data_IF_103822489573
#
_entry.id   IF_103822489573
#
_cell.length_a   1.000
_cell.length_b   1.000
_cell.length_c   1.000
_cell.angle_alpha   90.00
_cell.angle_beta   90.00
_cell.angle_gamma   90.00
#
_symmetry.space_group_name_H-M   'P 1'
#
loop_
_entity.id
_entity.type
_entity.pdbx_description
1 polymer ?
#
# COMPACT_ATOMS: atom_id res chain seq x y z
N UNK A 1 22.05 -22.47 27.93
CA UNK A 1 22.13 -21.62 26.35
C UNK A 1 20.69 -21.51 25.78
N UNK A 2 19.84 -21.20 25.91
CA UNK A 2 18.55 -21.04 25.25
C UNK A 2 19.12 -20.79 24.08
N UNK A 3 18.61 -22.21 22.92
CA UNK A 3 19.00 -22.02 21.70
C UNK A 3 18.00 -21.04 20.89
N UNK A 4 18.24 -20.31 20.19
CA UNK A 4 17.53 -19.28 19.35
C UNK A 4 16.56 -20.19 18.23
N UNK A 5 17.55 -20.77 18.09
CA UNK A 5 17.17 -22.06 17.06
C UNK A 5 16.37 -23.49 17.95
N UNK A 6 16.07 -23.32 19.04
CA UNK A 6 15.36 -25.03 19.76
C UNK A 6 16.25 -26.28 19.97
N UNK A 7 15.77 -27.05 20.44
CA UNK A 7 16.67 -28.02 20.92
C UNK A 7 15.51 -29.28 20.34
N UNK A 8 16.25 -30.45 20.75
CA UNK A 8 15.15 -31.63 20.26
C UNK A 8 14.03 -31.90 21.18
N UNK A 9 14.21 -31.14 22.28
CA UNK A 9 12.62 -31.36 22.98
C UNK A 9 11.81 -30.14 23.33
N UNK A 10 12.33 -29.22 22.09
CA UNK A 10 11.70 -27.94 21.91
C UNK A 10 11.95 -27.62 20.31
N UNK A 11 11.53 -28.45 19.59
CA UNK A 11 11.89 -28.10 17.77
C UNK A 11 11.86 -26.75 17.23
N UNK A 12 10.32 -26.21 17.66
CA UNK A 12 9.80 -25.20 16.86
C UNK A 12 10.00 -23.90 17.76
N UNK A 13 11.17 -23.48 18.51
CA UNK A 13 11.39 -22.47 18.92
C UNK A 13 11.24 -21.24 17.86
N UNK A 14 12.17 -21.59 16.76
CA UNK A 14 12.12 -20.57 15.32
C UNK A 14 10.70 -20.00 14.90
N UNK A 15 10.08 -21.17 14.71
CA UNK A 15 8.71 -20.91 14.21
C UNK A 15 8.18 -20.17 15.22
N UNK A 16 7.70 -19.96 16.24
CA UNK A 16 7.44 -19.26 17.53
C UNK A 16 8.15 -18.25 17.46
N UNK A 17 9.11 -17.73 17.25
CA UNK A 17 9.57 -16.83 17.48
C UNK A 17 8.94 -15.88 16.38
N UNK A 18 9.39 -16.57 14.68
CA UNK A 18 8.98 -15.77 13.60
C UNK A 18 7.41 -15.16 13.45
N UNK A 19 6.50 -15.97 14.65
CA UNK A 19 4.82 -15.66 14.92
C UNK A 19 4.68 -14.97 15.30
N UNK A 20 5.49 -14.51 16.22
CA UNK A 20 5.20 -13.51 17.79
C UNK A 20 5.90 -12.23 17.44
N UNK A 21 6.98 -12.39 16.91
CA UNK A 21 7.84 -11.24 16.55
C UNK A 21 6.96 -9.87 15.22
N UNK A 22 7.22 -8.61 15.64
CA UNK A 22 6.30 -7.61 14.84
C UNK A 22 7.02 -8.03 13.23
N UNK A 23 6.13 -7.36 12.37
CA UNK A 23 6.59 -7.67 10.99
C UNK A 23 7.01 -5.98 10.65
N UNK A 24 8.64 -5.65 11.08
CA UNK A 24 9.53 -4.83 10.57
C UNK A 24 9.92 -4.74 9.64
N UNK A 25 8.62 -4.35 8.62
CA UNK A 25 8.90 -4.62 7.21
C UNK A 25 9.42 -3.28 6.08
N UNK A 26 9.84 -2.64 6.49
CA UNK A 26 10.55 -1.47 6.02
C UNK A 26 11.32 -0.98 7.36
N UNK A 27 11.05 -0.87 8.83
CA UNK A 27 11.75 -0.58 9.90
C UNK A 27 13.30 -0.60 9.89
N UNK A 28 14.45 0.30 10.04
CA UNK A 28 15.31 0.99 10.13
C UNK A 28 16.13 -0.27 11.49
N UNK A 29 15.22 -0.51 12.21
CA UNK A 29 15.54 -1.20 13.66
C UNK A 29 16.17 -2.09 13.08
N UNK A 30 15.97 -2.93 12.21
CA UNK A 30 16.54 -4.18 11.67
C UNK A 30 17.37 -4.13 11.19
N UNK A 31 18.03 -3.05 11.40
CA UNK A 31 19.32 -2.60 10.78
C UNK A 31 20.49 -2.34 11.81
N UNK A 32 20.18 -2.68 13.32
CA UNK A 32 20.36 -2.03 14.53
C UNK A 32 22.19 -2.72 14.62
N UNK A 33 22.27 -4.12 14.04
CA UNK A 33 23.62 -4.72 13.84
C UNK A 33 24.33 -4.52 13.16
N UNK A 34 23.85 -3.45 12.17
CA UNK A 34 24.62 -3.26 11.15
C UNK A 34 25.25 -1.35 11.62
N UNK A 35 24.45 -1.04 12.22
CA UNK A 35 24.87 0.29 13.12
C UNK A 35 25.62 -0.04 13.83
N UNK A 36 25.68 -0.88 14.85
CA UNK A 36 26.22 -0.93 15.88
C UNK A 36 27.90 -1.40 15.17
N UNK A 37 27.86 -1.85 14.35
CA UNK A 37 29.59 -2.75 13.62
C UNK A 37 30.03 -0.97 12.65
N UNK A 38 29.24 -0.45 12.15
CA UNK A 38 29.47 1.06 12.07
C UNK A 38 30.02 1.96 13.17
N UNK A 39 29.19 2.09 14.22
CA UNK A 39 29.61 2.52 15.60
C UNK A 39 30.72 2.06 15.75
N UNK A 40 31.06 1.12 16.12
CA UNK A 40 32.25 0.76 16.93
C UNK A 40 33.36 0.70 16.02
N UNK A 41 33.28 1.31 14.63
CA UNK A 41 34.18 1.42 13.83
C UNK A 41 34.73 2.44 13.59
N UNK A 42 33.59 3.64 13.61
CA UNK A 42 33.64 5.30 13.80
C UNK A 42 33.63 5.70 15.33
N UNK A 43 33.43 5.42 16.10
CA UNK A 43 32.85 5.68 17.69
C UNK A 43 32.65 7.29 17.70
N UNK A 44 30.95 7.47 17.02
CA UNK A 44 30.58 8.55 16.58
C UNK A 44 29.84 9.29 17.89
N UNK A 45 30.01 10.43 18.36
CA UNK A 45 29.35 11.24 18.86
C UNK A 45 28.01 11.84 18.78
N UNK A 46 27.71 12.66 17.73
CA UNK A 46 26.81 13.15 17.68
C UNK A 46 25.95 12.84 16.21
N UNK A 47 24.78 12.59 16.33
CA UNK A 47 24.04 11.48 15.10
C UNK A 47 22.81 12.62 14.61
N UNK A 48 22.81 12.63 13.18
CA UNK A 48 21.19 13.45 12.95
C UNK A 48 20.46 12.42 12.15
N UNK A 49 19.21 12.51 12.67
CA UNK A 49 18.55 11.40 12.19
C UNK A 49 17.43 12.46 11.10
N UNK A 50 17.07 11.97 10.51
CA UNK A 50 16.16 12.58 8.82
C UNK A 50 14.79 12.00 8.87
N UNK A 51 13.72 12.03 9.03
CA UNK A 51 12.60 10.94 8.98
C UNK A 51 12.35 10.18 10.63
N UNK A 52 11.99 10.42 10.96
CA UNK A 52 11.93 9.90 12.91
C UNK A 52 10.88 9.19 12.79
N UNK A 53 9.73 8.90 12.27
CA UNK A 53 8.32 8.41 11.91
C UNK A 53 7.63 8.05 13.17
N UNK A 54 8.30 7.22 14.57
CA UNK A 54 7.46 6.85 15.27
C UNK A 54 8.55 6.94 16.62
N UNK A 55 9.85 7.81 16.25
CA UNK A 55 10.84 7.80 17.51
C UNK A 55 11.56 6.78 17.86
N UNK A 56 10.64 5.54 17.74
CA UNK A 56 11.46 4.01 18.19
C UNK A 56 12.47 4.05 17.85
N UNK A 57 13.04 4.10 16.81
CA UNK A 57 14.21 3.73 16.15
C UNK A 57 15.50 4.93 16.84
N UNK A 58 15.46 5.93 16.81
CA UNK A 58 15.99 6.80 17.31
C UNK A 58 17.12 6.66 18.48
N UNK A 59 16.32 5.95 19.71
CA UNK A 59 17.21 5.58 21.00
C UNK A 59 18.45 4.15 20.59
N UNK A 60 18.29 3.62 19.00
CA UNK A 60 19.58 3.01 18.74
C UNK A 60 20.66 3.16 18.58
N UNK A 61 20.76 4.75 18.53
CA UNK A 61 21.49 5.31 18.24
C UNK A 61 22.46 5.35 19.12
N UNK A 62 21.63 5.81 20.90
CA UNK A 62 22.56 5.77 21.80
C UNK A 62 22.94 4.64 22.29
N UNK A 63 22.27 3.32 22.31
CA UNK A 63 22.41 2.16 22.64
C UNK A 63 23.64 1.46 22.19
N UNK A 64 24.16 2.14 21.13
CA UNK A 64 25.58 1.67 20.33
C UNK A 64 26.49 2.55 20.30
N UNK A 65 26.18 3.31 21.26
CA UNK A 65 27.49 4.29 22.19
C UNK A 65 27.07 5.85 21.36
N UNK A 66 26.46 6.49 20.98
CA UNK A 66 26.37 7.74 20.37
C UNK A 66 26.31 9.06 21.99
N UNK A 67 26.16 9.79 22.11
CA UNK A 67 25.96 10.42 22.86
C UNK A 67 25.08 11.83 23.22
N UNK A 68 25.12 11.91 21.89
CA UNK A 68 23.35 12.64 21.15
C UNK A 68 22.78 12.81 20.19
N UNK A 69 21.45 12.51 20.13
CA UNK A 69 20.55 12.44 18.49
C UNK A 69 20.02 13.89 18.40
N UNK A 70 19.90 14.16 17.16
CA UNK A 70 19.27 15.64 16.83
C UNK A 70 18.12 14.90 15.74
N UNK A 71 16.51 14.40 15.82
CA UNK A 71 16.04 13.83 15.40
C UNK A 71 15.03 14.79 14.72
N UNK A 72 15.29 15.09 13.20
CA UNK A 72 14.22 15.82 12.64
C UNK A 72 13.13 15.57 11.73
N UNK A 73 12.10 16.44 11.99
CA UNK A 73 10.91 15.65 11.51
C UNK A 73 9.96 16.94 11.14
N UNK A 74 9.45 16.80 10.08
CA UNK A 74 8.96 18.15 10.02
C UNK A 74 7.10 18.28 10.67
N UNK A 75 7.09 17.13 11.27
CA UNK A 75 5.47 17.14 11.46
C UNK A 75 4.99 16.12 12.55
N UNK A 76 6.04 16.68 13.84
CA UNK A 76 5.68 15.90 14.96
C UNK A 76 4.53 15.37 15.60
N UNK A 77 4.16 14.40 15.62
CA UNK A 77 3.21 14.58 16.45
C UNK A 77 3.51 14.04 18.12
N UNK A 78 2.57 14.33 19.06
CA UNK A 78 2.19 14.58 20.39
C UNK A 78 3.09 13.14 20.76
N UNK A 79 2.95 11.98 20.41
CA UNK A 79 3.02 10.81 21.26
C UNK A 79 4.59 10.71 20.26
N UNK A 80 5.45 10.90 19.17
CA UNK A 80 6.36 11.39 19.21
C UNK A 80 7.57 11.90 20.40
N UNK A 81 6.71 13.73 20.72
CA UNK A 81 7.59 14.45 21.58
C UNK A 81 7.47 14.02 22.86
N UNK A 82 6.59 12.72 23.39
CA UNK A 82 6.34 12.43 24.30
C UNK A 82 7.65 11.33 24.44
N UNK A 83 7.74 10.36 23.64
CA UNK A 83 8.61 9.33 23.57
C UNK A 83 10.23 10.01 23.62
N UNK A 84 10.44 11.08 22.56
CA UNK A 84 11.89 11.34 22.46
C UNK A 84 12.59 12.49 24.04
N UNK A 85 11.21 12.71 24.37
CA UNK A 85 11.43 14.13 25.53
C UNK A 85 11.38 12.83 26.99
N UNK A 86 11.30 11.41 26.55
CA UNK A 86 11.38 10.59 28.00
C UNK A 86 13.46 10.98 27.98
N UNK A 87 14.06 11.09 26.95
CA UNK A 87 15.53 10.93 27.09
C UNK A 87 16.11 12.35 26.68
N UNK A 88 16.69 13.08 27.72
CA UNK A 88 17.49 14.32 27.28
C UNK A 88 18.70 14.26 25.86
N UNK A 89 19.09 12.86 25.87
CA UNK A 89 20.58 12.98 24.81
C UNK A 89 19.67 12.93 23.37
N UNK A 90 17.89 13.01 23.55
CA UNK A 90 17.55 12.97 22.04
C UNK A 90 16.71 14.30 21.91
N UNK A 91 16.96 14.86 21.15
CA UNK A 91 16.66 16.59 20.54
C UNK A 91 15.79 16.54 19.36
N UNK A 92 14.50 16.31 19.74
CA UNK A 92 13.82 16.96 18.32
C UNK A 92 13.77 18.82 17.81
N UNK A 93 13.83 17.85 16.80
CA UNK A 93 13.99 19.29 15.44
C UNK A 93 13.31 19.40 14.72
N UNK A 94 12.04 20.36 14.92
CA UNK A 94 11.00 20.97 13.68
C UNK A 94 10.94 21.42 12.70
N UNK A 95 11.11 20.56 11.53
CA UNK A 95 11.95 21.35 10.04
C UNK A 95 11.79 21.00 9.00
N UNK A 96 12.04 20.93 7.61
CA UNK A 96 12.34 20.13 6.47
C UNK A 96 13.44 20.48 6.30
N UNK A 97 14.32 18.99 5.47
CA UNK A 97 15.46 18.86 5.37
C UNK A 97 15.26 18.95 3.42
N UNK A 98 16.70 19.62 3.33
CA UNK A 98 17.93 19.65 3.47
C UNK A 98 17.76 21.48 4.49
N UNK A 99 17.27 22.12 4.21
CA UNK A 99 17.07 23.58 4.97
C UNK A 99 17.31 23.63 6.23
N UNK A 100 16.41 22.92 7.03
CA UNK A 100 16.72 22.57 8.58
C UNK A 100 18.08 21.95 8.87
N UNK A 101 18.87 21.45 7.83
CA UNK A 101 20.33 20.90 8.61
C UNK A 101 21.34 22.06 8.82
N UNK A 102 21.13 23.39 8.15
CA UNK A 102 21.77 24.08 8.69
C UNK A 102 21.53 25.22 10.08
N UNK A 103 20.41 24.80 10.59
CA UNK A 103 20.45 25.16 11.79
C UNK A 103 20.70 24.34 13.02
N UNK A 104 21.24 23.14 12.78
CA UNK A 104 21.66 21.93 13.45
C UNK A 104 23.29 21.65 13.80
N UNK A 105 23.71 20.87 14.83
CA UNK A 105 24.92 21.09 15.02
C UNK A 105 25.70 19.64 13.87
N UNK A 106 26.54 20.01 13.59
CA UNK A 106 27.40 18.63 12.87
C UNK A 106 27.20 17.58 13.32
N UNK A 107 26.44 16.69 12.51
CA UNK A 107 26.37 15.24 12.87
C UNK A 107 27.95 14.26 12.61
N UNK A 108 28.79 13.72 12.87
CA UNK A 108 29.97 12.34 12.60
C UNK A 108 28.68 11.16 11.63
N UNK A 109 27.41 11.22 12.01
CA UNK A 109 26.58 10.73 10.91
C UNK A 109 25.70 11.05 10.80
N UNK A 110 24.90 10.86 10.01
CA UNK A 110 23.01 11.45 9.02
C UNK A 110 22.99 10.18 8.74
N UNK A 111 21.49 9.57 8.95
CA UNK A 111 20.65 8.58 9.06
C UNK A 111 19.81 9.28 8.47
N UNK A 112 19.56 9.18 7.24
CA UNK A 112 18.34 9.45 5.91
C UNK A 112 17.97 9.11 5.35
N UNK A 113 16.08 8.66 6.37
CA UNK A 113 15.08 8.01 6.10
C UNK A 113 13.59 8.88 5.84
N UNK A 114 13.97 10.28 5.76
CA UNK A 114 12.66 10.72 5.38
C UNK A 114 12.05 10.71 3.85
N UNK A 115 11.83 11.77 3.33
CA UNK A 115 11.09 11.38 2.00
C UNK A 115 11.98 11.11 1.11
N UNK A 116 11.29 9.75 0.35
CA UNK A 116 11.97 8.82 -0.64
C UNK A 116 11.78 9.30 -1.98
N UNK A 117 12.18 10.53 -2.43
CA UNK A 117 12.32 11.45 -3.95
C UNK A 117 13.68 11.57 -3.92
N UNK A 118 14.06 11.92 -5.40
CA UNK A 118 15.34 11.94 -6.05
C UNK A 118 15.86 13.85 -5.56
N UNK A 119 14.71 14.33 -5.57
CA UNK A 119 15.07 16.01 -5.04
C UNK A 119 15.44 16.48 -3.54
N UNK A 120 14.51 15.53 -2.67
CA UNK A 120 14.83 15.57 -1.24
C UNK A 120 16.48 14.59 -0.75
N UNK A 121 16.19 14.02 -1.77
CA UNK A 121 17.54 13.03 -0.88
C UNK A 121 19.18 13.55 -1.56
N UNK A 122 18.78 13.76 -2.56
CA UNK A 122 19.64 15.04 -3.58
C UNK A 122 20.32 16.06 -2.97
N UNK A 123 19.25 16.78 -2.23
CA UNK A 123 19.66 17.78 -1.33
C UNK A 123 19.87 18.12 0.02
N UNK A 124 19.86 16.71 0.38
CA UNK A 124 20.37 16.56 1.43
C UNK A 124 21.81 15.94 1.37
N UNK A 125 22.24 14.99 0.56
CA UNK A 125 23.19 14.57 0.24
C UNK A 125 24.31 16.16 -0.06
N UNK A 126 23.72 16.79 -1.23
CA UNK A 126 24.81 17.77 -1.70
C UNK A 126 24.94 18.83 -0.46
N UNK A 127 24.19 18.40 0.64
CA UNK A 127 24.49 19.42 1.94
C UNK A 127 25.52 18.70 3.07
N UNK A 128 24.73 17.81 3.20
CA UNK A 128 26.00 16.71 3.91
C UNK A 128 27.19 16.70 3.48
N UNK A 129 27.15 16.43 2.54
CA UNK A 129 28.42 16.21 1.60
C UNK A 129 29.48 17.28 1.24
N UNK A 130 28.86 18.86 1.68
CA UNK A 130 29.72 19.96 1.08
C UNK A 130 29.97 20.30 2.63
N UNK A 131 28.72 20.07 3.84
CA UNK A 131 29.16 20.81 4.89
C UNK A 131 29.66 19.57 6.41
N UNK A 132 29.54 18.37 6.31
CA UNK A 132 30.48 17.75 6.91
C UNK A 132 30.67 16.09 5.69
N UNK A 133 31.99 16.72 5.04
CA UNK A 133 32.65 15.96 4.06
C UNK A 133 33.16 14.95 5.23
N UNK A 134 33.55 14.22 6.42
CA UNK A 134 33.80 13.34 6.55
C UNK A 134 32.51 12.57 8.04
N UNK A 135 31.57 13.01 7.52
CA UNK A 135 30.30 12.31 8.17
C UNK A 135 30.03 10.97 7.56
N UNK A 136 29.58 10.10 8.42
CA UNK A 136 29.19 8.68 7.58
C UNK A 136 27.65 9.23 7.03
N UNK A 137 27.20 8.77 6.38
CA UNK A 137 25.58 8.67 5.36
C UNK A 137 25.22 7.31 5.47
N UNK A 138 23.99 7.68 6.13
CA UNK A 138 23.24 6.33 6.34
C UNK A 138 22.33 6.38 5.92
N UNK A 139 21.81 5.47 4.47
CA UNK A 139 20.66 6.07 3.87
C UNK A 139 19.52 4.36 3.42
N UNK A 140 18.29 4.61 3.56
CA UNK A 140 17.24 3.35 3.79
C UNK A 140 16.87 3.55 2.23
N UNK A 141 16.26 2.58 1.75
CA UNK A 141 15.47 2.31 0.41
C UNK A 141 15.90 2.44 -0.77
N UNK A 142 17.18 1.75 -1.07
CA UNK A 142 18.36 2.15 -2.35
C UNK A 142 18.17 1.34 -3.07
N UNK A 143 17.26 0.19 -3.18
CA UNK A 143 16.65 -1.11 -3.66
C UNK A 143 14.85 -0.31 -4.49
N UNK A 144 14.57 -2.07 -4.97
CA UNK A 144 13.07 -1.77 -4.92
C UNK A 144 12.17 -1.41 -3.84
N UNK A 145 11.10 -0.45 -3.98
CA UNK A 145 10.64 -0.07 -5.69
C UNK A 145 11.50 1.24 -5.62
N UNK A 146 11.69 2.28 -4.47
CA UNK A 146 12.53 3.65 -4.15
C UNK A 146 13.22 3.97 -5.26
N UNK A 147 14.20 3.07 -5.04
CA UNK A 147 16.05 3.44 -5.42
C UNK A 147 16.01 4.31 -6.79
N UNK A 148 14.77 3.60 -7.83
CA UNK A 148 14.75 4.09 -9.03
C UNK A 148 13.19 4.46 -9.11
N UNK A 149 12.41 4.63 -7.91
CA UNK A 149 11.20 5.29 -8.34
C UNK A 149 10.72 6.45 -7.07
N UNK A 150 10.30 7.37 -7.45
CA UNK A 150 9.99 8.44 -6.66
C UNK A 150 8.59 8.62 -5.69
N UNK A 151 8.67 8.31 -4.45
CA UNK A 151 7.73 8.23 -3.72
C UNK A 151 7.63 9.61 -2.93
N UNK A 152 6.26 10.60 -3.00
CA UNK A 152 6.07 11.62 -2.47
C UNK A 152 5.13 10.91 -1.16
N UNK A 153 5.54 11.99 0.02
CA UNK A 153 4.59 12.26 0.96
C UNK A 153 4.10 13.55 0.92
N UNK A 154 4.39 14.76 0.37
CA UNK A 154 4.28 16.04 -0.29
C UNK A 154 5.02 16.56 -1.68
N UNK A 155 4.12 15.91 -2.31
CA UNK A 155 4.46 16.35 -3.53
C UNK A 155 4.27 18.18 -3.86
N UNK A 156 3.30 18.53 -3.02
CA UNK A 156 2.98 20.07 -3.45
C UNK A 156 4.01 20.85 -2.48
N UNK A 157 4.24 20.30 -1.57
CA UNK A 157 5.79 21.31 -1.10
C UNK A 157 7.18 21.06 -1.99
N UNK A 158 7.41 20.59 -3.27
CA UNK A 158 8.56 20.54 -4.36
C UNK A 158 8.05 21.68 -5.08
N UNK A 159 9.39 21.41 -6.20
CA UNK A 159 8.92 22.55 -7.21
C UNK A 159 8.39 21.38 -7.96
N UNK A 160 7.45 22.34 -9.09
CA UNK A 160 7.09 21.24 -10.07
C UNK A 160 7.61 20.67 -10.84
N UNK A 161 9.19 21.13 -11.07
CA UNK A 161 10.50 20.33 -12.12
C UNK A 161 10.93 19.05 -11.37
N UNK A 162 10.36 18.98 -10.09
CA UNK A 162 11.03 17.96 -9.47
C UNK A 162 10.01 16.69 -9.03
N UNK A 163 8.74 16.75 -9.21
CA UNK A 163 8.06 15.96 -9.20
C UNK A 163 7.57 15.47 -10.92
N UNK A 164 7.75 14.18 -10.69
CA UNK A 164 7.24 13.46 -12.20
C UNK A 164 5.86 13.18 -12.49
N UNK A 165 5.17 12.36 -12.82
CA UNK A 165 3.61 12.22 -13.00
C UNK A 165 3.40 11.15 -11.82
N UNK A 166 2.82 11.09 -10.84
CA UNK A 166 2.49 10.34 -9.67
C UNK A 166 0.75 9.62 -9.26
N UNK A 167 0.59 9.02 -8.59
CA UNK A 167 -0.58 8.17 -8.72
C UNK A 167 -0.80 7.71 -7.12
N UNK A 168 -1.60 6.98 -6.63
CA UNK A 168 -2.26 6.36 -5.41
C UNK A 168 -2.22 4.94 -5.81
N UNK A 169 -1.86 4.57 -6.90
CA UNK A 169 -1.00 3.01 -7.39
C UNK A 169 -0.19 2.73 -7.08
N UNK A 170 0.47 1.55 -6.72
CA UNK A 170 1.79 1.56 -6.19
C UNK A 170 2.57 -0.10 -7.10
N UNK A 171 3.94 -0.03 -7.01
CA UNK A 171 4.75 -0.88 -8.01
C UNK A 171 4.64 -2.21 -7.47
N UNK A 172 4.88 -3.47 -8.07
CA UNK A 172 4.98 -4.23 -7.79
C UNK A 172 6.20 -5.24 -8.22
N UNK A 173 6.70 -6.09 -8.17
CA UNK A 173 8.00 -6.78 -8.78
C UNK A 173 7.00 -8.03 -10.31
N UNK A 174 6.43 -8.11 -10.28
CA UNK A 174 5.29 -8.89 -10.96
C UNK A 174 5.11 -8.05 -12.15
N UNK A 175 5.49 -7.17 -12.78
CA UNK A 175 5.62 -6.33 -14.10
C UNK A 175 5.64 -5.13 -13.39
N UNK A 176 6.08 -4.11 -14.87
CA UNK A 176 6.67 -2.19 -14.42
C UNK A 176 6.11 -1.54 -14.35
N UNK A 177 4.10 -1.92 -14.61
CA UNK A 177 3.86 -0.92 -14.31
C UNK A 177 3.32 -0.54 -12.91
N UNK A 178 2.45 0.34 -12.35
CA UNK A 178 2.28 0.47 -11.16
C UNK A 178 0.46 -0.21 -11.51
N UNK A 179 0.20 -0.58 -9.65
CA UNK A 179 -1.17 -1.07 -10.40
C UNK A 179 -1.71 -0.65 -8.48
N UNK A 180 -3.51 -0.56 -8.52
CA UNK A 180 -4.06 -1.32 -7.04
C UNK A 180 -3.58 -1.60 -6.32
N UNK A 181 -3.84 -2.99 -6.89
CA UNK A 181 -3.38 -4.38 -5.89
C UNK A 181 -1.06 -3.81 -5.52
N UNK A 182 -0.60 -2.97 -5.97
CA UNK A 182 0.74 -2.80 -5.87
C UNK A 182 0.99 -2.32 -4.31
N UNK A 183 2.16 -2.10 -4.18
CA UNK A 183 2.72 -1.54 -3.11
C UNK A 183 2.22 -0.06 -2.65
N UNK A 184 1.24 0.34 -1.98
CA UNK A 184 0.22 1.46 -2.25
C UNK A 184 0.06 2.04 -0.79
N UNK A 185 0.39 3.37 -0.85
CA UNK A 185 0.53 4.61 0.46
C UNK A 185 -0.83 4.88 1.30
N UNK A 186 -2.07 4.01 0.37
CA UNK A 186 -3.06 4.10 1.23
C UNK A 186 -3.59 5.66 1.81
N UNK A 187 -3.50 6.65 0.91
CA UNK A 187 -3.41 8.19 1.01
C UNK A 187 -2.00 8.14 2.03
N UNK A 188 -1.25 7.78 2.53
CA UNK A 188 -0.12 8.21 3.04
C UNK A 188 0.99 8.81 2.18
N UNK A 189 0.76 8.13 0.77
CA UNK A 189 1.75 8.75 -0.16
C UNK A 189 1.21 8.36 -1.29
N UNK A 190 2.23 9.27 -2.46
CA UNK A 190 1.93 8.56 -3.79
C UNK A 190 2.95 8.04 -4.43
N UNK A 191 3.39 7.44 -5.68
CA UNK A 191 4.35 6.66 -6.28
C UNK A 191 4.36 7.33 -7.73
N UNK A 192 5.33 7.86 -8.08
CA UNK A 192 6.08 8.39 -9.29
C UNK A 192 5.12 6.81 -10.36
N UNK A 193 4.45 6.93 -11.42
CA UNK A 193 3.74 6.57 -12.69
C UNK A 193 5.14 5.46 -12.85
N UNK A 194 6.20 6.05 -13.50
CA UNK A 194 7.33 5.40 -14.32
C UNK A 194 8.65 5.43 -13.26
N UNK A 195 9.02 4.13 -13.32
CA UNK A 195 10.28 3.70 -12.66
C UNK A 195 11.71 4.11 -13.81
N UNK A 196 13.03 4.67 -13.04
CA UNK A 196 13.85 5.18 -13.78
C UNK A 196 13.67 6.33 -14.67
N UNK A 197 14.89 6.34 -15.50
CA UNK A 197 15.02 7.84 -16.07
C UNK A 197 15.85 8.74 -14.92
N UNK A 198 16.19 10.10 -15.84
CA UNK A 198 16.53 11.04 -14.99
C UNK A 198 15.89 11.62 -14.03
N UNK A 199 16.80 11.63 -12.84
CA UNK A 199 16.62 12.61 -11.58
C UNK A 199 15.42 11.47 -10.74
N UNK A 200 14.89 10.29 -10.75
CA UNK A 200 13.91 9.37 -10.64
C UNK A 200 14.61 8.76 -9.45
N UNK A 201 14.34 8.40 -7.87
CA UNK A 201 14.46 7.18 -6.49
C UNK A 201 15.73 7.59 -6.12
N UNK A 202 15.95 7.19 -5.04
CA UNK A 202 16.78 7.34 -4.13
C UNK A 202 18.58 7.16 -4.08
N UNK A 203 18.47 6.00 -5.00
CA UNK A 203 20.11 5.44 -5.53
C UNK A 203 20.21 6.49 -7.02
N UNK A 204 19.33 6.34 -7.85
CA UNK A 204 19.80 7.96 -8.86
C UNK A 204 20.14 9.11 -8.07
N UNK A 205 19.53 9.85 -6.97
CA UNK A 205 20.62 10.57 -6.32
C UNK A 205 21.63 10.69 -5.70
N UNK A 206 21.70 9.01 -5.01
CA UNK A 206 23.19 8.81 -4.32
C UNK A 206 23.80 9.19 -5.75
N UNK A 207 23.70 8.31 -6.66
CA UNK A 207 24.82 7.75 -7.64
C UNK A 207 25.12 9.24 -8.73
N UNK A 208 24.32 10.20 -8.65
CA UNK A 208 24.39 11.36 -9.30
C UNK A 208 25.16 12.27 -7.94
N UNK A 209 25.32 12.27 -6.39
CA UNK A 209 25.53 12.69 -5.92
C UNK A 209 26.78 12.53 -5.45
N UNK A 210 27.61 11.28 -5.53
CA UNK A 210 29.10 10.72 -5.80
C UNK A 210 29.76 11.04 -7.11
N UNK A 211 28.88 10.95 -8.25
CA UNK A 211 29.40 11.59 -9.37
C UNK A 211 29.84 13.27 -9.57
N UNK A 212 29.02 13.62 -8.60
CA UNK A 212 29.35 15.46 -8.46
C UNK A 212 30.58 14.87 -7.53
N UNK A 213 31.08 14.49 -6.98
CA UNK A 213 32.10 14.42 -6.05
C UNK A 213 33.91 13.93 -7.49
N UNK A 214 34.26 14.96 -7.82
CA UNK A 214 35.34 14.93 -8.73
C UNK A 214 36.58 13.99 -8.01
N UNK A 215 36.89 14.62 -6.75
CA UNK A 215 37.73 14.09 -6.33
C UNK A 215 37.38 12.40 -6.03
N UNK A 216 36.69 11.92 -5.81
CA UNK A 216 36.24 10.48 -5.31
C UNK A 216 36.51 10.51 -3.58
N UNK A 217 36.25 11.26 -2.82
CA UNK A 217 36.67 11.33 -1.43
C UNK A 217 35.37 10.64 -0.41
N UNK A 218 34.32 10.31 -1.38
CA UNK A 218 33.79 8.99 -0.73
C UNK A 218 32.90 7.56 -1.82
N UNK A 219 32.71 6.48 -0.91
CA UNK A 219 32.58 5.64 -1.32
C UNK A 219 31.31 5.08 -0.93
N UNK A 220 30.24 4.19 -1.25
CA UNK A 220 28.91 3.77 -1.08
C UNK A 220 29.35 2.30 -0.74
N UNK A 221 28.62 1.66 0.36
CA UNK A 221 28.35 0.30 0.43
C UNK A 221 26.94 -0.16 0.54
N UNK A 222 26.42 -0.94 0.04
CA UNK A 222 25.49 -1.30 -0.78
C UNK A 222 24.82 -2.73 0.24
N UNK A 223 23.74 -2.88 0.96
CA UNK A 223 23.39 -3.76 1.84
C UNK A 223 21.80 -3.98 1.02
N UNK A 224 21.94 -5.55 0.16
CA UNK A 224 20.94 -5.71 -0.31
C UNK A 224 19.35 -6.25 0.35
N UNK A 225 19.33 -5.42 1.74
CA UNK A 225 18.38 -6.26 2.69
C UNK A 225 17.08 -5.27 2.79
N UNK A 226 16.22 -5.93 3.14
CA UNK A 226 14.32 -4.71 4.05
C UNK A 226 14.80 -3.41 2.96
N UNK A 227 14.58 -3.46 1.18
CA UNK A 227 14.56 -2.50 0.54
C UNK A 227 15.79 -1.43 0.28
N UNK A 228 16.69 -2.32 0.99
CA UNK A 228 18.31 -1.60 1.15
C UNK A 228 18.52 -0.87 1.65
N UNK A 229 19.83 -0.76 2.15
CA UNK A 229 20.48 -0.26 3.21
C UNK A 229 22.03 0.52 2.58
N UNK A 230 21.86 2.00 2.04
CA UNK A 230 23.41 2.54 1.72
C UNK A 230 23.73 2.96 3.00
N UNK A 231 25.47 2.95 2.85
CA UNK A 231 26.54 3.59 3.26
C UNK A 231 27.06 4.43 3.19
N UNK A 232 27.27 6.08 2.90
CA UNK A 232 28.21 6.43 2.32
C UNK A 232 29.10 6.73 3.06
N UNK A 233 30.65 6.81 3.21
CA UNK A 233 31.33 7.06 4.28
C UNK A 233 32.88 7.84 3.27
N UNK A 234 33.63 8.47 4.26
CA UNK A 234 35.41 9.31 3.56
C UNK A 234 35.80 8.35 3.19
N UNK A 235 36.80 8.80 2.53
CA UNK A 235 38.05 7.54 1.70
C UNK A 235 39.49 8.39 2.43
N UNK A 236 38.76 9.99 3.03
CA UNK A 236 40.10 10.54 3.56
C UNK A 236 41.26 10.24 4.64
N UNK A 237 40.57 9.39 5.24
CA UNK A 237 40.91 8.72 6.40
C UNK A 237 41.63 7.55 6.26
N UNK A 238 42.49 6.36 5.53
CA UNK A 238 42.64 5.48 5.36
C UNK A 238 42.31 4.21 6.64
N UNK A 239 42.50 4.45 7.69
CA UNK A 239 42.46 3.95 8.99
C UNK A 239 41.36 3.61 9.39
N UNK A 240 40.46 5.34 9.30
CA UNK A 240 38.81 4.81 9.77
C UNK A 240 38.08 4.05 8.39
N UNK A 241 38.35 4.59 7.51
CA UNK A 241 38.29 3.79 5.90
C UNK A 241 38.20 2.51 5.87
N UNK A 242 39.40 1.43 6.28
CA UNK A 242 39.28 0.04 6.32
C UNK A 242 38.95 -0.72 7.68
N UNK A 243 38.84 0.47 8.62
CA UNK A 243 37.74 -0.17 9.78
C UNK A 243 36.23 -0.55 9.23
N UNK A 244 36.07 0.69 8.66
CA UNK A 244 34.69 0.95 8.05
C UNK A 244 34.02 -0.42 6.88
N UNK A 245 35.32 -0.62 5.94
CA UNK A 245 35.37 -1.56 4.99
C UNK A 245 35.07 -3.06 5.43
N UNK A 246 36.24 -2.99 6.69
CA UNK A 246 35.81 -4.71 7.53
C UNK A 246 34.78 -4.42 7.89
N UNK A 247 33.92 -3.27 8.52
CA UNK A 247 32.60 -4.07 9.37
C UNK A 247 31.32 -4.27 8.24
N UNK A 248 31.83 -3.87 6.86
CA UNK A 248 31.03 -3.36 5.80
C UNK A 248 30.49 -4.96 5.47
N UNK A 249 31.92 -5.06 4.96
CA UNK A 249 32.14 -6.63 3.99
C UNK A 249 31.13 -7.67 4.02
N UNK A 250 30.96 -8.23 5.07
CA UNK A 250 29.76 -9.49 5.06
C UNK A 250 28.30 -9.02 4.46
N UNK A 251 28.16 -7.43 4.74
CA UNK A 251 26.61 -7.20 4.34
C UNK A 251 26.59 -6.31 2.46
N UNK A 252 27.79 -5.92 2.07
CA UNK A 252 27.93 -5.48 1.45
C UNK A 252 27.81 -5.95 -0.55
N UNK A 253 26.68 -5.48 -0.68
CA UNK A 253 26.77 -6.69 -1.84
C UNK A 253 26.07 -8.05 -1.94
N UNK A 254 25.78 -8.09 -0.72
CA UNK A 254 26.18 -10.06 0.10
C UNK A 254 24.81 -10.56 -1.00
N UNK A 255 25.55 -11.49 -2.04
CA UNK A 255 23.88 -12.53 -2.44
C UNK A 255 23.07 -13.35 -1.72
N UNK A 256 23.70 -13.72 -0.38
CA UNK A 256 22.68 -14.33 0.43
C UNK A 256 21.82 -13.21 0.71
N UNK A 257 22.19 -11.75 1.35
CA UNK A 257 21.16 -11.02 1.36
C UNK A 257 20.16 -10.72 0.44
N UNK A 258 20.77 -10.55 -0.85
CA UNK A 258 19.87 -10.12 -2.35
C UNK A 258 19.16 -11.14 -2.55
N UNK A 259 19.26 -12.66 -2.59
CA UNK A 259 18.70 -13.70 -2.70
C UNK A 259 17.30 -13.74 -1.57
N UNK A 260 17.59 -13.10 -0.48
CA UNK A 260 16.57 -13.17 0.22
C UNK A 260 15.60 -12.46 0.56
N UNK A 261 16.16 -10.88 0.36
CA UNK A 261 15.20 -9.41 -0.42
C UNK A 261 14.55 -10.09 -1.31
N UNK A 262 14.82 -10.49 -2.58
CA UNK A 262 14.08 -10.83 -3.59
C UNK A 262 13.05 -11.66 -3.44
N UNK A 263 13.21 -12.89 -2.80
CA UNK A 263 12.50 -13.75 -2.28
C UNK A 263 11.65 -13.00 -1.23
N UNK A 264 11.57 -11.77 -0.56
CA UNK A 264 10.66 -11.17 0.54
C UNK A 264 10.06 -10.11 -0.33
N UNK A 265 10.10 -9.13 -1.08
CA UNK A 265 9.59 -8.43 -2.03
C UNK A 265 8.48 -9.11 -2.86
N UNK A 266 9.03 -10.76 -3.58
CA UNK A 266 8.24 -11.41 -4.08
C UNK A 266 6.96 -11.60 -3.78
N UNK A 267 7.33 -12.19 -2.61
CA UNK A 267 5.99 -12.84 -1.45
C UNK A 267 5.15 -11.57 -0.70
N UNK A 268 5.82 -10.31 -0.39
CA UNK A 268 5.32 -9.14 0.08
C UNK A 268 4.23 -8.87 -1.33
N UNK A 269 4.40 -8.28 -2.40
CA UNK A 269 3.59 -8.23 -3.17
C UNK A 269 2.59 -9.08 -3.56
N UNK A 270 2.59 -10.07 -3.33
CA UNK A 270 2.03 -11.49 -4.06
C UNK A 270 1.01 -11.37 -2.38
N UNK A 271 1.44 -10.80 -1.52
CA UNK A 271 0.31 -10.66 -0.45
C UNK A 271 -0.78 -9.80 -0.30
N UNK A 272 0.18 -8.55 -0.85
CA UNK A 272 -0.76 -7.61 -1.24
C UNK A 272 -1.32 -7.69 -2.19
N UNK A 273 -1.19 -7.85 -3.58
CA UNK A 273 -2.09 -8.83 -4.36
C UNK A 273 -3.42 -9.49 -3.98
N UNK A 274 -3.08 -10.45 -3.20
CA UNK A 274 -4.27 -11.16 -2.60
C UNK A 274 -4.92 -10.12 -1.93
N UNK A 275 -4.43 -9.49 -1.15
CA UNK A 275 -5.22 -8.83 0.01
C UNK A 275 -6.56 -8.13 -1.02
N UNK A 276 -5.87 -7.59 -2.20
CA UNK A 276 -6.81 -6.36 -2.86
C UNK A 276 -7.67 -7.46 -3.64
N UNK A 277 -7.43 -8.78 -3.99
CA UNK A 277 -8.12 -9.09 -4.49
C UNK A 277 -9.63 -9.80 -3.71
N UNK A 278 -9.21 -10.15 -2.48
CA UNK A 278 -10.32 -10.68 -1.41
C UNK A 278 -10.90 -9.76 -1.08
N UNK A 279 -10.21 -8.41 -1.25
CA UNK A 279 -11.18 -7.03 -0.83
C UNK A 279 -11.95 -6.78 -1.63
N UNK A 280 -11.60 -6.94 -3.26
CA UNK A 280 -12.45 -6.63 -4.44
C UNK A 280 -13.64 -7.92 -4.17
N UNK A 281 -13.28 -9.05 -4.12
CA UNK A 281 -14.57 -10.45 -4.30
C UNK A 281 -15.23 -10.10 -2.78
N UNK A 282 -14.89 -9.19 -1.90
CA UNK A 282 -16.05 -9.01 -0.83
C UNK A 282 -16.87 -8.10 -1.51
N UNK A 283 -16.54 -7.11 -1.90
CA UNK A 283 -17.19 -5.83 -2.62
C UNK A 283 -18.05 -7.01 -3.77
N UNK A 284 -17.93 -7.44 -4.15
CA UNK A 284 -18.61 -8.16 -5.92
C UNK A 284 -19.57 -9.01 -5.11
N UNK A 285 -19.80 -9.68 -3.89
CA UNK A 285 -20.64 -10.50 -3.23
C UNK A 285 -21.56 -9.60 -2.17
N UNK A 286 -20.87 -8.67 -2.07
CA UNK A 286 -22.05 -8.02 -1.21
C UNK A 286 -22.92 -7.01 -2.26
N UNK A 287 -22.43 -6.53 -3.32
CA UNK A 287 -23.17 -6.34 -4.35
C UNK A 287 -23.99 -7.24 -4.78
N UNK A 288 -23.55 -8.56 -5.36
CA UNK A 288 -24.28 -9.73 -5.88
C UNK A 288 -25.48 -10.24 -4.66
N UNK A 289 -25.22 -10.12 -3.52
CA UNK A 289 -26.46 -10.29 -2.09
C UNK A 289 -27.34 -9.56 -2.13
N UNK A 290 -26.96 -8.06 -2.38
CA UNK A 290 -27.97 -7.08 -2.46
C UNK A 290 -28.84 -7.31 -3.76
N UNK A 291 -28.21 -7.57 -5.03
CA UNK A 291 -29.08 -7.79 -6.76
C UNK A 291 -29.62 -8.90 -5.72
N UNK A 292 -29.49 -10.05 -5.21
CA UNK A 292 -30.64 -11.27 -4.77
C UNK A 292 -31.65 -10.71 -4.40
N UNK A 293 -31.23 -10.07 -3.38
CA UNK A 293 -32.51 -9.43 -2.57
C UNK A 293 -33.09 -8.83 -2.96
N UNK A 294 -32.86 -8.01 -4.08
CA UNK A 294 -33.64 -6.82 -4.73
C UNK A 294 -34.34 -7.78 -6.06
N UNK A 295 -34.19 -8.99 -6.57
CA UNK A 295 -35.19 -9.66 -7.01
C UNK A 295 -35.99 -10.51 -6.23
N UNK A 296 -35.83 -10.85 -5.29
CA UNK A 296 -36.44 -11.77 -4.47
C UNK A 296 -37.45 -11.25 -4.21
N UNK A 297 -37.75 -9.90 -3.65
CA UNK A 297 -38.15 -8.82 -3.48
C UNK A 297 -39.03 -8.62 -4.51
N UNK A 298 -38.95 -8.13 -6.17
CA UNK A 298 -39.44 -8.52 -7.23
C UNK A 298 -40.13 -9.62 -7.30
N UNK A 299 -39.45 -10.52 -7.21
CA UNK A 299 -40.92 -12.07 -7.43
C UNK A 299 -41.71 -12.36 -6.64
N UNK A 300 -41.33 -11.71 -5.19
CA UNK A 300 -42.43 -11.79 -3.94
C UNK A 300 -43.68 -10.67 -4.64
N UNK A 301 -43.59 -9.79 -4.84
CA UNK A 301 -44.13 -8.47 -5.59
C UNK A 301 -45.00 -9.20 -6.73
N UNK A 302 -44.19 -9.82 -7.66
CA UNK A 302 -45.16 -10.27 -9.06
C UNK A 302 -45.77 -11.37 -8.52
N UNK A 303 -45.38 -12.34 -7.74
CA UNK A 303 -46.35 -13.82 -7.18
C UNK A 303 -47.70 -12.95 -6.60
N UNK A 304 -47.11 -11.87 -5.25
CA UNK A 304 -48.24 -11.10 -4.94
C UNK A 304 -49.58 -11.03 -6.12
N UNK A 305 -49.21 -9.81 -6.89
CA UNK A 305 -49.82 -9.74 -8.16
C UNK A 305 -50.26 -11.13 -8.95
N UNK A 306 -49.72 -11.86 -9.08
CA UNK A 306 -50.41 -13.16 -10.11
C UNK A 306 -51.69 -13.64 -9.19
N UNK A 307 -51.46 -13.97 -7.67
CA UNK A 307 -52.33 -14.38 -7.08
C UNK A 307 -53.42 -13.56 -6.68
N UNK A 308 -53.60 -12.23 -6.82
CA UNK A 308 -54.36 -11.27 -7.01
C UNK A 308 -55.09 -11.22 -8.28
N UNK A 309 -54.81 -11.28 -9.42
CA UNK A 309 -55.25 -11.68 -10.30
C UNK A 309 -55.88 -12.48 -10.83
N UNK A 310 -55.80 -13.80 -10.19
CA UNK A 310 -56.15 -15.64 -9.55
C UNK A 310 -57.57 -15.24 -9.02
N UNK A 311 -57.39 -14.32 -7.84
CA UNK A 311 -58.45 -14.45 -7.27
C UNK A 311 -59.74 -13.13 -7.95
N UNK A 312 -59.28 -12.39 -8.33
CA UNK A 312 -60.21 -11.85 -9.50
C UNK A 312 -60.81 -12.15 -10.45
N UNK A 313 -59.52 -12.93 -11.39
CA UNK A 313 -60.72 -14.14 -12.11
C UNK A 313 -61.51 -14.92 -11.72
N UNK A 314 -61.29 -15.73 -10.91
CA UNK A 314 -61.71 -16.34 -10.11
C UNK A 314 -63.60 -15.63 -9.41
N UNK A 315 -63.24 -14.43 -9.18
CA UNK A 315 -64.33 -14.27 -8.93
C UNK A 315 -65.53 -13.80 -9.69
N UNK A 316 -64.73 -12.97 -11.17
CA UNK A 316 -65.14 -12.77 -12.33
C UNK A 316 -65.94 -14.40 -12.75
N UNK A 317 -65.13 -15.45 -12.83
CA UNK A 317 -66.17 -16.57 -13.24
C UNK A 317 -66.74 -16.62 -12.64
N UNK A 318 -67.04 -16.87 -11.15
CA UNK A 318 -68.30 -16.63 -9.78
C UNK A 318 -68.94 -16.25 -10.20
N UNK A 319 -68.92 -14.89 -10.73
CA UNK A 319 -69.99 -14.01 -10.94
C UNK A 319 -70.68 -14.67 -12.33
N UNK A 320 -70.05 -14.73 -13.30
CA UNK A 320 -70.56 -15.13 -14.89
C UNK A 320 -71.20 -16.68 -14.31
N UNK A 321 -70.59 -17.57 -13.50
CA UNK A 321 -71.20 -18.60 -12.99
C UNK A 321 -72.74 -18.46 -12.50
N UNK A 322 -73.21 -17.07 -11.55
CA UNK A 322 -74.18 -16.98 -10.93
C UNK A 322 -75.26 -16.37 -11.10
N UNK A 323 -74.73 -15.09 -12.67
CA UNK A 323 -75.27 -14.79 -13.11
C UNK A 323 -75.16 -14.74 -14.80
N UNK A 324 -75.26 -15.91 -15.33
CA UNK A 324 -75.17 -16.10 -16.79
C UNK A 324 -75.56 -15.11 -17.56
N UNK A 325 -74.59 -14.49 -18.67
CA UNK A 325 -75.44 -13.51 -19.46
C UNK A 325 -76.52 -14.04 -20.04
N UNK A 326 -77.66 -13.08 -20.47
CA UNK A 326 -78.81 -13.57 -20.87
C UNK A 326 -78.66 -14.88 -21.80
N UNK A 327 -79.47 -15.64 -21.99
CA UNK A 327 -79.36 -16.72 -22.54
C UNK A 327 -79.67 -16.10 -24.18
N UNK A 328 -78.78 -16.45 -25.38
CA UNK A 328 -79.45 -16.72 -26.03
C UNK A 328 -80.45 -18.19 -27.01
N UNK A 329 -81.36 -17.79 -25.64
CA UNK A 329 -82.24 -19.43 -26.07
C UNK A 329 -83.32 -18.75 -26.36
N UNK A 330 -83.37 -17.34 -26.96
CA UNK A 330 -84.26 -16.68 -27.57
C UNK A 330 -84.46 -16.42 -29.16
N UNK A 331 -83.27 -16.49 -29.86
CA UNK A 331 -83.59 -16.33 -31.38
C UNK A 331 -83.87 -17.17 -31.92
N UNK A 332 -83.57 -18.65 -31.75
CA UNK A 332 -84.46 -20.19 -32.01
C UNK A 332 -86.01 -20.28 -32.51
N UNK A 333 -86.53 -19.75 -31.50
CA UNK A 333 -88.05 -19.90 -30.90
C UNK A 333 -88.91 -19.42 -31.39
N UNK A 334 -88.54 -17.65 -32.49
CA UNK A 334 -89.56 -16.89 -32.64
C UNK A 334 -89.40 -17.51 -34.15
N UNK A 335 -88.07 -17.95 -35.05
CA UNK A 335 -88.57 -18.24 -36.32
C UNK A 335 -88.93 -19.84 -36.64
N UNK A 336 -89.31 -20.58 -35.53
CA UNK A 336 -89.54 -21.92 -36.11
C UNK A 336 -91.34 -21.31 -35.74
N UNK A 337 -91.54 -20.50 -34.96
CA UNK A 337 -93.08 -20.45 -35.03
C UNK A 337 -93.68 -19.72 -36.06
N UNK A 338 -92.96 -18.83 -36.59
CA UNK A 338 -93.33 -17.66 -37.76
C UNK A 338 -93.38 -18.90 -39.48
N UNK A 339 -91.94 -19.67 -39.57
CA UNK A 339 -92.19 -20.53 -40.37
C UNK A 339 -93.17 -22.03 -40.18
N UNK A 340 -93.61 -22.43 -39.15
CA UNK A 340 -95.04 -23.16 -39.09
C UNK A 340 -96.15 -22.72 -39.09
N UNK A 341 -96.60 -21.56 -39.00
CA UNK A 341 -97.95 -20.88 -38.88
C UNK A 341 -97.90 -20.22 -41.33
N UNK A 342 -96.80 -20.25 -41.74
CA UNK A 342 -96.56 -20.14 -43.35
C UNK A 342 -96.74 -21.08 -43.86
N UNK A 343 -96.23 -22.26 -43.40
CA UNK A 343 -96.60 -23.74 -44.01
C UNK A 343 -98.08 -24.24 -43.68
N UNK A 344 -98.84 -23.45 -42.89
CA UNK A 344 -100.14 -24.41 -42.42
C UNK A 344 -100.55 -23.30 -43.61
N UNK A 345 -100.70 -22.31 -43.76
CA UNK A 345 -101.70 -21.18 -45.00
C UNK A 345 -101.46 -21.88 -46.01
N UNK A 346 -100.38 -22.30 -46.34
CA UNK A 346 -100.09 -22.37 -48.22
C UNK A 346 -100.52 -23.71 -48.25
N UNK A 347 -100.59 -24.93 -47.50
CA UNK A 347 -101.72 -26.14 -47.34
C UNK A 347 -103.27 -26.26 -47.81
N UNK A 348 -103.45 -25.28 -46.84
CA UNK A 348 -105.34 -24.80 -46.92
C UNK A 348 -105.85 -24.16 -48.01
N UNK A 349 -104.59 -23.58 -48.62
CA UNK A 349 -104.41 -22.19 -49.99
C UNK A 349 -104.90 -23.39 -51.52
N UNK A 350 -104.21 -24.98 -51.66
CA UNK A 350 -103.91 -25.80 -52.60
C UNK A 350 -105.00 -27.01 -52.36
N UNK A 351 -106.01 -26.82 -52.09
CA UNK A 351 -107.18 -28.19 -51.93
C UNK A 351 -108.87 -26.69 -51.96
N UNK A 352 -108.44 -25.80 -52.64
CA UNK A 352 -109.57 -25.01 -53.32
C UNK A 352 -109.55 -24.45 -54.45
#
# INVERSE_FOLDING_TARGET
MKTEFGDRNHPHVQAQAARQAPLLLHSLTLFSEVIGRIFAATQPRTIVEVGVESGGASSIYLDHGADAVYCVEPAPTEQMRDALGQNPDLHLIEGLSPAILADIALGDVYVVDGDHNYATVRGELDWILTNAPDAVVILHDLLWPWGRRDLYYNAAGLDAADVHEHGADGPTVWHDDVTAAGFVGLGQFTAAVDAGGERNGVLTAIEDALAADVVGKHELALIPAVFGLGVIYPTTDADKTARLRAALEPYNGSPLLAAMENNRIALYTRVLAMQYEMAAGAIDRDELAGRVAQLDAELRRQREETDRLIRVHQHELEALRANPPISIRNIGGRAVRKAGRKARALRDKARR
#
